data_IF_196348906204
#
_entry.id   IF_196348906204
#
_cell.length_a   1.000
_cell.length_b   1.000
_cell.length_c   1.000
_cell.angle_alpha   90.00
_cell.angle_beta   90.00
_cell.angle_gamma   90.00
#
_symmetry.space_group_name_H-M   'P 1'
#
loop_
_entity.id
_entity.type
_entity.pdbx_description
1 polymer ?
#
# COMPACT_ATOMS: atom_id res chain seq x y z
N UNK A 1 19.59 -14.06 -5.43
CA UNK A 1 20.08 -14.17 -3.32
C UNK A 1 19.18 -12.89 -3.28
N UNK A 2 18.90 -13.10 -1.82
CA UNK A 2 18.10 -12.07 -1.08
C UNK A 2 18.96 -11.00 -1.22
N UNK A 3 20.54 -11.23 -1.38
CA UNK A 3 21.29 -9.90 -1.12
C UNK A 3 21.38 -8.98 -2.46
N UNK A 4 21.67 -9.97 -3.96
CA UNK A 4 21.40 -9.35 -4.83
C UNK A 4 20.05 -8.50 -5.10
N UNK A 5 18.92 -8.90 -4.93
CA UNK A 5 18.04 -8.47 -4.47
C UNK A 5 17.96 -6.93 -3.62
N UNK A 6 18.59 -6.88 -2.79
CA UNK A 6 18.94 -5.31 -1.85
C UNK A 6 19.56 -4.81 -2.40
N UNK A 7 20.61 -5.17 -3.31
CA UNK A 7 21.29 -4.56 -4.25
C UNK A 7 21.03 -3.83 -5.67
N UNK A 8 19.92 -4.24 -6.24
CA UNK A 8 19.48 -3.58 -7.08
C UNK A 8 18.09 -2.74 -6.50
N UNK A 9 17.38 -3.35 -5.52
CA UNK A 9 16.06 -2.50 -5.12
C UNK A 9 17.01 -0.74 -4.35
N UNK A 10 18.25 -0.74 -3.96
CA UNK A 10 19.46 0.18 -3.38
C UNK A 10 19.68 0.97 -4.73
N UNK A 11 20.08 0.54 -5.96
CA UNK A 11 20.27 1.12 -7.24
C UNK A 11 19.03 1.98 -7.69
N UNK A 12 17.53 1.12 -7.63
CA UNK A 12 16.83 1.71 -7.77
C UNK A 12 16.38 3.14 -7.29
N UNK A 13 16.44 3.03 -5.74
CA UNK A 13 15.71 3.75 -4.70
C UNK A 13 16.94 4.82 -5.11
N UNK A 14 17.97 4.96 -5.01
CA UNK A 14 19.29 5.94 -5.24
C UNK A 14 18.73 6.83 -6.36
N UNK A 15 18.73 5.93 -7.66
CA UNK A 15 17.69 6.64 -9.27
C UNK A 15 17.11 7.91 -8.92
N UNK A 16 15.86 7.20 -7.77
CA UNK A 16 14.66 8.16 -7.46
C UNK A 16 15.18 9.16 -6.64
N UNK A 17 16.07 9.29 -5.91
CA UNK A 17 17.11 10.42 -5.19
C UNK A 17 16.39 10.07 -3.75
N UNK A 18 16.29 8.56 -3.26
CA UNK A 18 15.70 7.97 -1.74
C UNK A 18 16.88 7.52 -1.26
N UNK A 19 17.20 7.89 0.15
CA UNK A 19 18.19 7.54 1.18
C UNK A 19 17.82 6.25 1.22
N UNK A 20 18.20 5.20 0.24
CA UNK A 20 18.32 3.58 0.05
C UNK A 20 19.08 2.90 1.24
N UNK A 21 19.74 3.11 1.68
CA UNK A 21 20.34 2.53 2.87
C UNK A 21 19.17 2.61 4.28
N UNK A 22 18.20 3.21 4.05
CA UNK A 22 17.06 2.82 5.54
C UNK A 22 16.18 1.94 4.39
N UNK A 23 16.32 1.49 3.63
CA UNK A 23 15.00 0.89 2.94
C UNK A 23 16.19 -0.93 2.78
N UNK A 24 15.14 -1.90 3.44
CA UNK A 24 15.81 -3.21 3.10
C UNK A 24 14.31 -4.35 2.65
N UNK A 25 14.34 -5.58 2.80
CA UNK A 25 13.28 -6.48 2.76
C UNK A 25 12.38 -6.36 2.69
N UNK A 26 11.77 -5.89 4.53
CA UNK A 26 10.76 -5.59 5.48
C UNK A 26 10.47 -4.24 4.39
N UNK A 27 11.07 -3.07 4.50
CA UNK A 27 10.71 -1.88 3.55
C UNK A 27 9.92 -2.24 2.34
N UNK A 28 10.38 -2.66 1.67
CA UNK A 28 9.79 -3.72 0.30
C UNK A 28 8.34 -4.45 0.26
N UNK A 29 8.59 -5.20 1.57
CA UNK A 29 7.38 -5.94 1.71
C UNK A 29 5.92 -4.87 2.17
N UNK A 30 6.50 -4.14 3.04
CA UNK A 30 5.80 -3.12 3.38
C UNK A 30 4.87 -2.50 2.76
N UNK A 31 5.92 -1.67 1.90
CA UNK A 31 5.48 -0.27 0.59
C UNK A 31 4.92 -0.83 -0.61
N UNK A 32 5.11 -2.29 -0.74
CA UNK A 32 4.38 -2.96 -2.30
C UNK A 32 2.71 -3.29 -1.40
N UNK A 33 2.81 -3.94 -0.22
CA UNK A 33 1.36 -3.58 0.15
C UNK A 33 0.80 -3.08 0.29
N UNK A 34 1.38 -1.94 0.77
CA UNK A 34 0.68 -0.64 0.51
C UNK A 34 0.21 0.01 -1.09
N UNK A 35 1.33 -0.31 -1.68
CA UNK A 35 0.97 -0.10 -3.02
C UNK A 35 -0.01 -0.51 -3.67
N UNK A 36 -0.07 -2.06 -3.50
CA UNK A 36 -1.13 -3.17 -3.64
C UNK A 36 -2.25 -2.79 -3.79
N UNK A 37 -2.70 -2.49 -1.94
CA UNK A 37 -3.77 -2.47 -1.56
C UNK A 37 -4.63 -0.93 -1.65
N UNK A 38 -4.03 0.25 -1.60
CA UNK A 38 -4.35 1.62 -1.99
C UNK A 38 -4.41 1.85 -2.66
N UNK A 39 -2.98 1.75 -4.02
CA UNK A 39 -2.75 2.34 -5.33
C UNK A 39 -3.50 1.36 -6.06
N UNK A 40 -3.47 0.54 -6.15
CA UNK A 40 -3.70 -0.52 -7.06
C UNK A 40 -5.11 -1.26 -6.62
N UNK A 41 -5.88 -1.01 -5.89
CA UNK A 41 -6.91 -1.81 -5.16
C UNK A 41 -7.24 -2.68 -5.22
N UNK A 42 -6.50 -4.15 -4.88
CA UNK A 42 -6.26 -5.15 -4.99
C UNK A 42 -6.75 -5.69 -3.42
N UNK A 43 -7.66 -6.94 -3.81
CA UNK A 43 -8.31 -7.02 -2.38
C UNK A 43 -7.19 -8.06 -1.46
N UNK A 44 -7.22 -7.71 -0.05
CA UNK A 44 -7.13 -8.44 1.03
C UNK A 44 -6.16 -9.68 0.54
N UNK A 45 -7.19 -10.59 -0.06
CA UNK A 45 -6.54 -12.10 -0.53
C UNK A 45 -5.88 -12.23 -1.81
N UNK A 46 -6.01 -11.02 -2.55
CA UNK A 46 -4.69 -10.87 -3.80
C UNK A 46 -3.54 -10.28 -3.34
N UNK A 47 -3.76 -9.62 -2.53
CA UNK A 47 -2.91 -9.05 -2.05
C UNK A 47 -1.01 -10.36 -0.80
N UNK A 48 -2.54 -10.80 -0.30
CA UNK A 48 -2.09 -11.93 1.20
C UNK A 48 -1.21 -12.63 0.08
N UNK A 49 -2.08 -13.44 -1.48
CA UNK A 49 -1.52 -14.26 -2.51
C UNK A 49 -0.19 -13.67 -2.93
N UNK A 50 0.39 -12.25 -3.10
CA UNK A 50 1.26 -11.94 -3.72
C UNK A 50 2.42 -12.04 -2.70
N UNK A 51 2.43 -11.74 -1.31
CA UNK A 51 3.06 -11.83 -0.78
C UNK A 51 3.45 -13.40 0.02
N UNK A 52 2.92 -14.54 -0.40
CA UNK A 52 2.74 -15.67 0.55
C UNK A 52 2.66 -15.16 1.40
N UNK A 53 1.63 -14.78 2.46
CA UNK A 53 1.01 -14.43 3.65
C UNK A 53 -0.50 -15.38 3.85
N UNK A 54 -0.31 -15.92 4.78
CA UNK A 54 -1.98 -16.67 5.57
C UNK A 54 -2.74 -16.23 5.33
N UNK A 55 -4.05 -16.35 4.73
CA UNK A 55 -5.66 -15.62 4.69
C UNK A 55 -5.85 -15.81 5.79
N UNK A 56 -5.50 -16.80 7.13
CA UNK A 56 -6.17 -17.00 8.21
C UNK A 56 -5.80 -16.06 9.35
N UNK A 57 -5.48 -15.09 8.68
CA UNK A 57 -4.09 -13.90 9.44
C UNK A 57 -3.98 -14.11 11.39
N UNK A 58 -3.45 -15.42 11.48
CA UNK A 58 -3.06 -15.97 12.43
C UNK A 58 -1.66 -14.83 13.11
N UNK A 59 -0.96 -14.39 11.90
CA UNK A 59 -0.27 -13.27 12.45
C UNK A 59 -0.84 -11.31 11.76
N UNK A 60 -0.96 -10.52 13.32
CA UNK A 60 -0.97 -9.07 12.73
C UNK A 60 0.21 -8.60 11.78
N UNK A 61 1.42 -8.89 11.35
CA UNK A 61 2.09 -8.36 10.52
C UNK A 61 1.35 -7.78 9.58
N UNK A 62 0.29 -8.62 9.00
CA UNK A 62 -0.37 -8.13 7.76
C UNK A 62 -1.16 -6.67 8.42
N UNK A 63 -1.37 -6.45 9.30
CA UNK A 63 -2.02 -5.03 9.88
C UNK A 63 -1.17 -4.32 10.21
N UNK A 64 -0.14 -4.26 10.55
CA UNK A 64 1.01 -3.50 10.51
C UNK A 64 1.41 -2.99 9.58
N UNK A 65 1.10 -3.45 8.33
CA UNK A 65 1.26 -3.44 7.13
C UNK A 65 0.28 -2.20 6.36
N UNK A 66 -0.89 -2.61 6.71
CA UNK A 66 -2.05 -1.55 6.58
C UNK A 66 -1.82 -0.48 6.94
N UNK A 67 -1.35 -0.21 8.25
CA UNK A 67 -1.73 1.01 9.00
C UNK A 67 -0.36 1.59 9.04
N UNK A 68 0.21 2.49 8.84
CA UNK A 68 1.29 3.77 9.09
C UNK A 68 0.71 4.60 10.48
N UNK A 69 1.99 5.17 11.05
CA UNK A 69 1.38 6.18 12.09
C UNK A 69 1.14 7.19 11.67
N UNK A 70 1.57 7.70 10.60
CA UNK A 70 0.72 9.08 9.61
C UNK A 70 0.05 8.75 9.06
N UNK A 71 -0.63 7.16 8.57
CA UNK A 71 -1.78 7.33 7.96
C UNK A 71 -2.89 7.97 8.41
N UNK A 72 -3.33 8.90 8.00
CA UNK A 72 -4.98 9.77 7.70
C UNK A 72 -6.40 9.34 6.67
N UNK A 73 -7.24 9.13 7.68
CA UNK A 73 -8.37 8.72 7.14
C UNK A 73 -8.62 9.97 6.22
N UNK A 74 -8.67 9.81 4.65
CA UNK A 74 -8.96 10.33 3.37
C UNK A 74 -10.19 11.10 3.65
N UNK A 75 -11.20 10.74 4.72
CA UNK A 75 -12.76 11.25 4.66
C UNK A 75 -13.00 11.41 6.25
N UNK A 76 -13.70 12.66 6.13
CA UNK A 76 -13.97 12.78 7.22
C UNK A 76 -15.19 11.69 8.19
N UNK A 77 -15.27 11.34 9.20
CA UNK A 77 -15.41 10.08 9.98
C UNK A 77 -17.06 9.83 10.04
N UNK A 78 -17.69 10.88 9.86
CA UNK A 78 -19.11 11.41 9.62
C UNK A 78 -19.48 10.70 8.22
N UNK A 79 -18.51 10.87 7.44
CA UNK A 79 -18.84 10.44 6.32
C UNK A 79 -18.85 8.53 5.64
N UNK A 80 -18.13 8.20 6.75
CA UNK A 80 -17.72 6.87 6.17
C UNK A 80 -18.77 5.89 5.77
N UNK A 81 -20.16 6.09 5.99
CA UNK A 81 -21.34 5.33 5.87
C UNK A 81 -22.74 6.88 5.26
N UNK A 82 -22.12 7.77 5.04
CA UNK A 82 -23.13 8.44 4.15
C UNK A 82 -22.94 8.02 2.32
N UNK A 83 -24.02 7.74 1.56
CA UNK A 83 -24.31 6.70 0.61
C UNK A 83 -24.44 8.23 -0.19
N UNK A 84 -24.50 9.00 -0.07
CA UNK A 84 -25.02 10.42 -0.85
C UNK A 84 -23.32 11.31 -0.57
N UNK A 85 -22.59 11.36 0.00
CA UNK A 85 -20.89 12.10 -0.18
C UNK A 85 -20.78 11.65 -1.14
N UNK A 86 -20.69 12.84 -1.99
CA UNK A 86 -19.87 12.81 -3.50
C UNK A 86 -18.57 12.67 -3.64
N UNK A 87 -17.59 11.45 -4.09
CA UNK A 87 -16.12 11.49 -4.29
C UNK A 87 -15.54 12.51 -4.82
N UNK A 88 -15.22 13.13 -4.67
CA UNK A 88 -14.66 15.09 -5.44
C UNK A 88 -13.78 14.42 -6.21
N UNK A 89 -12.99 13.06 -6.57
CA UNK A 89 -11.99 12.99 -7.76
C UNK A 89 -12.55 11.89 -8.35
N UNK A 90 -12.33 11.61 -9.47
CA UNK A 90 -12.30 10.75 -10.87
C UNK A 90 -11.22 10.28 -10.42
N UNK A 91 -11.08 8.82 -10.49
CA UNK A 91 -9.23 8.48 -10.12
C UNK A 91 -8.81 8.81 -12.01
N UNK A 92 -7.76 8.99 -11.51
CA UNK A 92 -7.12 9.37 -12.87
C UNK A 92 -7.01 8.33 -13.93
N UNK A 93 -6.36 6.99 -12.94
CA UNK A 93 -6.26 5.46 -13.56
C UNK A 93 -7.43 4.79 -14.23
N UNK A 94 -8.86 5.13 -13.31
CA UNK A 94 -9.83 4.00 -13.98
C UNK A 94 -10.89 4.80 -14.55
N UNK A 95 -11.12 6.45 -14.14
CA UNK A 95 -11.79 7.12 -14.62
C UNK A 95 -13.39 7.61 -14.24
N UNK A 96 -13.72 6.56 -12.91
CA UNK A 96 -14.46 6.35 -12.12
C UNK A 96 -14.93 7.39 -11.04
N UNK A 97 -15.60 7.60 -10.19
CA UNK A 97 -15.82 8.32 -8.88
C UNK A 97 -15.66 6.86 -7.97
N UNK A 98 -14.50 7.10 -7.43
CA UNK A 98 -14.00 6.15 -6.38
C UNK A 98 -12.67 6.57 -5.31
N UNK A 99 -13.22 5.92 -4.80
CA UNK A 99 -11.97 6.76 -3.41
C UNK A 99 -10.89 6.60 -3.33
N UNK A 100 -10.15 6.60 -4.96
CA UNK A 100 -8.97 6.25 -5.00
C UNK A 100 -8.06 7.86 -5.60
N UNK A 101 -7.09 7.78 -4.14
CA UNK A 101 -6.17 9.16 -4.70
C UNK A 101 -5.23 9.09 -5.45
N UNK A 102 -4.52 10.10 -5.97
CA UNK A 102 -3.21 10.19 -6.71
C UNK A 102 -2.12 9.76 -5.81
#
# INVERSE_FOLDING_TARGET
SVEMFIEVLHYLLADTGRRWYKYGTHSFRRGGFQYLYIERRWNLVSVCDWGGWSLAFDNLTIVWYLHGVFDTSHYPRDQLMNPNYEHHQACGYCNRSCACQR
#
